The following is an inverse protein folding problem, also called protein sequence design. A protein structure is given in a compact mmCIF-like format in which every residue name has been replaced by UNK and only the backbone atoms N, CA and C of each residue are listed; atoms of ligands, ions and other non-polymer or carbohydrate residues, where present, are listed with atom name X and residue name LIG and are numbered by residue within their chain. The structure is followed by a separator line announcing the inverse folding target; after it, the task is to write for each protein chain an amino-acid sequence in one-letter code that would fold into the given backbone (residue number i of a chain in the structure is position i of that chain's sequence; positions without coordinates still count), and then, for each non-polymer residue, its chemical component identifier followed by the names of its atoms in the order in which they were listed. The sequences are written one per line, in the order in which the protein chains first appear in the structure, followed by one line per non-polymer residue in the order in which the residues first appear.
data_IF_688859564168
#
_entry.id   IF_688859564168
#
_cell.length_a   1.000
_cell.length_b   1.000
_cell.length_c   1.000
_cell.angle_alpha   90.00
_cell.angle_beta   90.00
_cell.angle_gamma   90.00
#
_symmetry.space_group_name_H-M   'P 1'
#
loop_
_entity.id
_entity.type
_entity.pdbx_description
1 polymer ?
#
# COMPACT_ATOMS: atom_id res chain seq x y z
N UNK A 1 32.10 -7.55 8.52
CA UNK A 1 30.74 -7.92 7.31
C UNK A 1 29.76 -7.88 7.77
N UNK A 2 28.84 -6.96 8.14
CA UNK A 2 27.31 -7.12 8.56
C UNK A 2 26.77 -6.87 7.24
N UNK A 3 26.26 -8.72 7.16
CA UNK A 3 25.30 -8.65 6.12
C UNK A 3 23.79 -8.22 6.63
N UNK A 4 23.29 -7.58 5.85
CA UNK A 4 21.95 -6.68 5.72
C UNK A 4 21.34 -7.92 6.57
N UNK A 5 20.28 -8.42 7.50
CA UNK A 5 19.37 -9.68 7.62
C UNK A 5 18.23 -9.68 7.05
N UNK A 6 17.81 -10.30 6.84
CA UNK A 6 16.70 -10.70 6.17
C UNK A 6 16.00 -9.62 6.07
N UNK A 7 15.60 -8.84 5.74
CA UNK A 7 14.56 -8.04 5.54
C UNK A 7 13.34 -8.91 4.47
N UNK A 8 12.74 -9.40 5.07
CA UNK A 8 11.58 -10.25 4.87
C UNK A 8 10.63 -9.56 4.02
N UNK A 9 10.45 -9.61 3.27
CA UNK A 9 9.48 -8.51 2.33
C UNK A 9 8.01 -8.38 2.97
N UNK A 10 7.57 -7.32 3.01
CA UNK A 10 6.44 -7.35 3.79
C UNK A 10 5.23 -6.13 2.78
N UNK A 11 4.37 -5.82 2.35
CA UNK A 11 3.57 -5.14 2.24
C UNK A 11 3.64 -4.09 3.23
N UNK A 12 3.54 -2.05 2.50
CA UNK A 12 3.38 -1.35 3.33
C UNK A 12 1.89 -1.92 4.41
N UNK A 13 1.29 -1.13 5.34
CA UNK A 13 0.11 -0.46 5.88
C UNK A 13 -0.03 0.26 4.98
N UNK A 14 -1.69 -0.05 4.95
CA UNK A 14 -2.71 0.48 4.12
C UNK A 14 -3.65 1.81 4.49
N UNK A 15 -3.00 2.66 3.49
CA UNK A 15 -3.52 4.08 3.05
C UNK A 15 -3.15 4.95 2.07
N UNK A 16 -3.86 6.43 1.64
CA UNK A 16 -3.88 6.80 0.36
C UNK A 16 -2.87 7.64 0.29
N UNK A 17 -1.56 7.04 -0.40
CA UNK A 17 -0.60 7.94 -0.74
C UNK A 17 -0.53 8.37 -2.17
N UNK A 18 -1.57 8.66 -2.85
CA UNK A 18 -1.71 10.14 -3.60
C UNK A 18 -2.57 11.03 -2.90
N UNK A 19 -3.26 10.79 -1.58
CA UNK A 19 -3.53 11.53 -1.07
C UNK A 19 -5.13 10.90 -0.81
N UNK A 20 -5.65 11.07 0.45
CA UNK A 20 -7.29 10.24 0.58
C UNK A 20 -8.25 11.33 -0.13
N UNK A 21 -7.83 12.90 -0.45
CA UNK A 21 -8.54 13.57 -1.77
C UNK A 21 -8.44 13.13 -2.84
N UNK A 22 -7.43 12.94 -3.51
CA UNK A 22 -7.31 12.47 -4.88
C UNK A 22 -7.73 11.34 -5.16
N UNK A 23 -7.84 10.66 -3.89
CA UNK A 23 -8.43 8.58 -4.21
C UNK A 23 -10.05 9.26 -4.34
N UNK A 24 -10.91 10.51 -3.11
CA UNK A 24 -12.32 10.15 -3.29
C UNK A 24 -12.41 11.24 -4.20
N UNK A 25 -11.70 12.13 -4.99
CA UNK A 25 -12.08 12.84 -5.99
C UNK A 25 -12.03 11.93 -7.23
N UNK A 26 -10.77 10.98 -7.38
CA UNK A 26 -10.91 10.04 -8.42
C UNK A 26 -12.67 8.96 -8.36
N UNK A 27 -12.63 8.94 -7.14
CA UNK A 27 -14.18 8.07 -7.10
C UNK A 27 -15.17 8.41 -7.77
N UNK A 28 -15.73 9.64 -7.34
CA UNK A 28 -16.37 10.93 -6.97
C UNK A 28 -16.75 11.17 -8.67
N UNK A 29 -15.68 11.52 -9.42
CA UNK A 29 -15.58 11.66 -10.93
C UNK A 29 -15.90 10.95 -11.74
N UNK A 30 -14.89 9.62 -11.51
CA UNK A 30 -14.99 8.52 -12.45
C UNK A 30 -15.04 7.13 -12.07
N UNK A 31 -16.35 6.85 -10.88
CA UNK A 31 -16.68 5.60 -10.15
C UNK A 31 -16.21 4.18 -11.02
N UNK A 32 -16.61 4.23 -12.34
CA UNK A 32 -16.09 3.02 -12.98
C UNK A 32 -14.92 2.65 -13.39
N UNK A 33 -13.87 3.62 -13.42
CA UNK A 33 -12.63 3.94 -13.80
C UNK A 33 -12.02 3.62 -12.31
N UNK A 34 -12.24 3.89 -10.97
CA UNK A 34 -11.61 3.90 -9.54
C UNK A 34 -12.00 2.71 -9.90
N UNK A 35 -13.40 1.57 -9.46
CA UNK A 35 -13.39 0.42 -8.93
C UNK A 35 -12.86 -0.83 -10.43
N UNK A 36 -12.31 -0.48 -11.26
CA UNK A 36 -11.95 -1.21 -12.12
C UNK A 36 -10.23 -1.18 -12.03
N UNK A 37 -9.81 -0.04 -11.36
CA UNK A 37 -8.45 -0.12 -10.64
C UNK A 37 -8.51 -0.77 -9.28
N UNK A 38 -9.13 -0.66 -8.26
CA UNK A 38 -9.46 -1.52 -6.90
C UNK A 38 -9.77 -2.67 -7.16
N UNK A 39 -10.04 -2.82 -8.57
CA UNK A 39 -10.06 -4.62 -8.55
C UNK A 39 -9.34 -5.15 -9.15
N UNK A 40 -8.31 -4.75 -9.95
CA UNK A 40 -7.67 -5.38 -11.03
C UNK A 40 -6.07 -4.63 -11.10
N UNK A 41 -5.60 -3.29 -10.67
CA UNK A 41 -4.17 -2.85 -10.34
C UNK A 41 -4.12 -3.05 -9.18
N UNK A 42 -2.99 -3.57 -8.73
CA UNK A 42 -2.39 -3.84 -7.44
C UNK A 42 -1.88 -2.91 -6.80
N UNK A 43 -1.22 -2.11 -7.86
CA UNK A 43 -0.27 -0.85 -7.08
C UNK A 43 -1.67 -0.08 -6.86
N UNK A 44 -2.22 0.41 -7.48
CA UNK A 44 -3.24 1.03 -7.20
C UNK A 44 -4.07 0.89 -5.34
N UNK A 45 -4.67 -0.57 -6.02
CA UNK A 45 -5.35 -0.92 -4.32
C UNK A 45 -4.59 -1.08 -3.36
N UNK A 46 -2.86 -1.61 -3.86
CA UNK A 46 -1.89 -1.74 -2.46
C UNK A 46 -1.73 -0.53 -1.86
N UNK A 47 -1.37 0.27 -2.96
CA UNK A 47 -0.18 1.44 -2.73
C UNK A 47 -0.45 2.63 -2.71
N UNK A 48 -1.45 2.95 -3.60
CA UNK A 48 -2.14 4.01 -4.28
C UNK A 48 -3.23 5.00 -3.50
N UNK A 49 -4.18 3.72 -3.36
CA UNK A 49 -5.45 4.37 -3.16
C UNK A 49 -5.98 3.20 -2.09
N UNK A 50 -5.18 2.40 -1.33
CA UNK A 50 -5.83 1.69 -0.50
C UNK A 50 -7.01 1.40 0.48
N UNK A 51 -6.91 2.43 1.26
CA UNK A 51 -8.23 2.48 2.13
C UNK A 51 -9.46 3.50 1.40
N UNK A 52 -9.49 4.03 0.10
CA UNK A 52 -10.39 4.20 0.24
C UNK A 52 -10.66 3.15 -1.28
N UNK A 53 -10.28 2.61 -1.78
CA UNK A 53 -10.53 1.02 -2.70
C UNK A 53 -11.25 0.27 -1.69
N UNK A 54 -10.81 -0.26 -0.42
CA UNK A 54 -11.23 -1.05 0.84
C UNK A 54 -12.48 -0.30 1.35
N UNK A 55 -12.80 1.11 1.96
CA UNK A 55 -14.14 1.85 1.99
C UNK A 55 -15.06 1.43 0.38
N UNK A 56 -14.44 1.18 -0.44
CA UNK A 56 -15.54 1.14 -1.56
C UNK A 56 -16.31 -0.03 -1.95
N UNK A 57 -15.41 -1.15 -1.76
CA UNK A 57 -15.43 -2.72 -1.45
C UNK A 57 -16.73 -3.14 -0.70
N UNK A 58 -16.26 -2.61 0.57
CA UNK A 58 -17.27 -2.60 1.78
C UNK A 58 -18.38 -2.48 1.61
N UNK A 59 -18.50 -0.68 1.03
CA UNK A 59 -20.03 -0.15 0.87
C UNK A 59 -20.68 -0.82 -0.19
N UNK A 60 -20.23 -0.94 -1.25
CA UNK A 60 -21.26 -1.76 -2.42
C UNK A 60 -20.95 -2.80 -2.39
N UNK A 61 -20.66 -3.58 -1.40
CA UNK A 61 -20.57 -4.95 -0.89
C UNK A 61 -19.87 -5.69 -2.06
N UNK A 62 -18.95 -5.78 -2.76
CA UNK A 62 -18.24 -5.94 -3.89
C UNK A 62 -17.67 -7.61 -3.20
N UNK A 63 -18.49 -8.49 -4.16
CA UNK A 63 -18.01 -10.03 -3.69
C UNK A 63 -16.39 -10.08 -4.33
N UNK A 64 -15.83 -11.31 -2.99
CA UNK A 64 -14.33 -10.74 -3.15
C UNK A 64 -14.01 -11.89 -4.18
N UNK A 65 -14.57 -12.39 -5.07
CA UNK A 65 -14.94 -13.58 -6.12
C UNK A 65 -14.11 -12.14 -7.40
N UNK A 66 -14.40 -10.81 -7.47
CA UNK A 66 -14.11 -9.46 -8.25
C UNK A 66 -12.91 -9.36 -8.05
N UNK A 67 -12.39 -9.63 -6.92
CA UNK A 67 -10.82 -8.83 -6.30
C UNK A 67 -9.98 -10.52 -6.75
N UNK A 68 -10.34 -11.59 -6.61
CA UNK A 68 -9.01 -12.29 -6.60
C UNK A 68 -7.80 -12.24 -7.32
N UNK A 69 -8.06 -11.64 -8.19
CA UNK A 69 -6.57 -11.29 -9.13
C UNK A 69 -6.10 -10.47 -7.58
N UNK A 70 -6.14 -9.89 -7.22
CA UNK A 70 -5.24 -9.16 -5.87
C UNK A 70 -5.15 -9.88 -4.84
N UNK A 71 -5.49 -10.84 -4.84
CA UNK A 71 -5.24 -11.87 -3.58
C UNK A 71 -3.78 -12.94 -3.97
N UNK A 72 -3.41 -12.27 -4.90
CA UNK A 72 -2.06 -12.59 -5.67
C UNK A 72 -1.31 -11.66 -6.25
N UNK A 73 0.54 -12.12 -5.94
CA UNK A 73 1.14 -11.05 -6.79
C UNK A 73 0.74 -11.04 -8.12
N UNK A 74 1.33 -9.52 -8.92
CA UNK A 74 0.70 -8.61 -9.71
C UNK A 74 1.07 -10.07 -11.02
N UNK A 75 0.45 -10.21 -12.31
CA UNK A 75 0.51 -11.04 -12.97
C UNK A 75 2.05 -10.89 -13.73
N UNK A 76 2.27 -9.16 -14.02
CA UNK A 76 3.42 -8.50 -14.63
C UNK A 76 4.25 -8.27 -13.30
N UNK A 77 4.87 -9.09 -12.83
CA UNK A 77 5.82 -8.90 -11.91
C UNK A 77 7.20 -8.79 -11.81
N UNK A 78 7.95 -7.84 -12.27
CA UNK A 78 9.30 -7.50 -12.48
C UNK A 78 10.30 -6.51 -12.28
N UNK A 79 11.10 -6.48 -11.90
CA UNK A 79 11.92 -5.67 -11.78
C UNK A 79 12.13 -4.05 -13.02
N UNK A 80 11.80 -2.60 -12.75
CA UNK A 80 11.86 -2.09 -13.50
C UNK A 80 13.12 -1.48 -13.89
N UNK A 81 14.35 -1.65 -13.34
CA UNK A 81 15.70 -1.66 -13.06
C UNK A 81 16.30 -2.99 -13.48
N UNK A 82 17.75 -2.44 -13.86
CA UNK A 82 18.57 -3.70 -14.40
C UNK A 82 19.10 -4.40 -13.07
N UNK A 83 19.29 -5.93 -13.97
CA UNK A 83 19.48 -7.17 -12.74
C UNK A 83 20.90 -6.30 -12.17
N UNK A 84 21.80 -5.64 -12.53
CA UNK A 84 22.79 -5.20 -11.40
C UNK A 84 22.68 -3.92 -11.28
N UNK A 85 21.94 -3.76 -11.07
CA UNK A 85 21.15 -2.68 -10.19
C UNK A 85 20.32 -2.88 -9.24
N UNK A 86 19.39 -3.81 -9.31
CA UNK A 86 18.75 -4.54 -8.45
C UNK A 86 18.86 -5.00 -7.69
N UNK A 87 20.61 -6.22 -7.76
CA UNK A 87 21.47 -6.98 -7.17
C UNK A 87 22.20 -5.87 -5.82
N UNK A 88 22.29 -5.09 -6.35
CA UNK A 88 23.39 -3.75 -5.76
C UNK A 88 22.31 -3.52 -4.88
N UNK A 89 21.07 -2.75 -5.04
CA UNK A 89 20.03 -1.83 -4.53
C UNK A 89 19.65 -2.94 -3.39
N UNK A 90 19.41 -4.56 -3.63
CA UNK A 90 18.86 -5.42 -2.46
C UNK A 90 20.25 -5.66 -1.64
N UNK A 91 21.53 -5.33 -1.82
CA UNK A 91 22.61 -5.50 -1.03
C UNK A 91 23.03 -4.41 -0.03
N UNK A 92 22.69 -3.36 -1.05
CA UNK A 92 23.15 -2.13 -0.20
C UNK A 92 22.07 -1.16 0.10
N UNK A 93 21.32 -1.24 -0.35
CA UNK A 93 19.99 0.13 -0.68
C UNK A 93 20.65 1.07 -1.53
N UNK A 94 20.13 2.25 -1.47
CA UNK A 94 20.51 3.42 -2.47
C UNK A 94 19.55 4.51 -1.36
N UNK A 95 20.88 4.94 -0.80
CA UNK A 95 20.65 6.69 0.87
C UNK A 95 19.52 5.92 1.76
N UNK A 96 18.74 6.18 1.55
CA UNK A 96 17.56 5.48 2.80
C UNK A 96 16.58 4.98 2.40
N UNK A 97 16.36 4.37 1.24
CA UNK A 97 15.91 3.36 0.58
C UNK A 97 16.55 1.80 0.53
N UNK A 98 15.89 0.78 1.10
CA UNK A 98 16.05 -0.54 1.01
C UNK A 98 15.08 -1.46 0.60
N UNK A 99 15.21 -2.81 0.23
CA UNK A 99 14.09 -3.79 0.27
C UNK A 99 13.00 -3.54 1.34
N UNK A 100 13.15 -3.24 2.15
CA UNK A 100 12.25 -3.27 2.93
C UNK A 100 11.62 -1.84 3.07
N UNK A 101 11.97 -0.92 2.01
CA UNK A 101 11.15 0.28 1.49
C UNK A 101 10.19 -0.37 1.00
N UNK A 102 8.95 -0.92 1.02
CA UNK A 102 7.77 -1.61 -0.03
C UNK A 102 7.40 -0.66 -0.98
N UNK A 103 6.87 0.35 -0.60
CA UNK A 103 6.78 1.32 -1.14
C UNK A 103 7.48 1.95 -2.55
N UNK A 104 8.72 1.86 -2.28
CA UNK A 104 9.65 2.17 -3.64
C UNK A 104 10.60 0.78 -3.95
N UNK A 105 10.65 -0.19 -3.26
CA UNK A 105 11.24 -1.32 -3.66
C UNK A 105 10.28 -2.05 -4.76
N UNK A 106 9.10 -1.96 -4.74
CA UNK A 106 7.90 -2.26 -5.80
C UNK A 106 7.83 -1.60 -7.02
N UNK A 107 9.01 -0.13 -7.04
CA UNK A 107 8.21 0.44 -7.98
C UNK A 107 9.68 0.42 -9.16
N UNK A 108 10.85 -0.23 -8.27
CA UNK A 108 12.49 -0.17 -9.20
C UNK A 108 12.76 -1.64 -8.74
N UNK A 109 12.56 -2.34 -7.84
CA UNK A 109 13.01 -3.90 -8.35
C UNK A 109 12.11 -4.70 -7.29
N UNK A 110 10.86 -4.94 -7.79
CA UNK A 110 9.99 -5.64 -6.97
C UNK A 110 10.59 -7.18 -7.38
N UNK A 111 10.72 -7.76 -8.21
CA UNK A 111 11.23 -9.47 -7.84
C UNK A 111 12.39 -9.59 -7.31
N UNK A 112 13.63 -8.55 -7.49
CA UNK A 112 14.77 -9.11 -6.68
C UNK A 112 14.60 -8.67 -5.44
N UNK A 113 13.60 -7.86 -4.65
CA UNK A 113 13.18 -7.34 -3.44
C UNK A 113 12.01 -8.40 -2.91
N UNK A 114 11.74 -9.12 -3.79
CA UNK A 114 10.28 -10.52 -3.33
C UNK A 114 9.07 -10.43 -2.66
N UNK A 115 9.15 -8.83 -3.81
CA UNK A 115 7.53 -8.40 -4.10
C UNK A 115 6.37 -9.11 -5.09
N UNK A 116 7.51 -10.61 -5.74
CA UNK A 116 6.51 -11.16 -6.77
C UNK A 116 6.19 -12.35 -6.07
N UNK A 117 5.80 -12.39 -4.39
CA UNK A 117 5.54 -13.74 -4.16
C UNK A 117 3.68 -13.63 -3.29
N UNK A 118 2.92 -14.60 -3.59
CA UNK A 118 1.75 -14.65 -3.46
C UNK A 118 1.28 -14.51 -1.99
N UNK A 119 2.08 -15.24 -1.16
CA UNK A 119 2.01 -15.27 0.09
C UNK A 119 1.71 -13.61 0.67
N UNK A 120 2.24 -12.55 0.00
CA UNK A 120 2.67 -11.47 0.96
C UNK A 120 0.92 -10.70 0.27
N UNK A 121 0.12 -10.99 -0.71
CA UNK A 121 -0.86 -10.67 -1.25
C UNK A 121 -2.12 -11.87 -0.46
N UNK A 122 -2.37 -12.51 0.04
CA UNK A 122 -3.16 -13.60 0.43
C UNK A 122 -4.41 -12.57 1.37
N UNK A 123 -5.61 -13.12 1.27
CA UNK A 123 -6.54 -11.87 1.92
C UNK A 123 -6.67 -12.21 3.49
N UNK A 124 -6.29 -13.37 4.25
CA UNK A 124 -5.51 -13.64 5.63
C UNK A 124 -4.39 -12.72 5.79
N UNK A 125 -3.15 -11.91 4.75
CA UNK A 125 -2.41 -11.20 5.65
C UNK A 125 -2.91 -9.77 4.64
N UNK A 126 -4.01 -9.11 4.47
CA UNK A 126 -4.55 -8.05 4.27
C UNK A 126 -4.08 -7.03 5.32
N UNK A 127 -3.05 -5.86 4.61
CA UNK A 127 -2.21 -5.22 5.36
C UNK A 127 -2.88 -4.46 6.09
N UNK A 128 -2.98 -4.08 7.45
CA UNK A 128 -3.53 -3.47 8.60
C UNK A 128 -3.56 -2.10 7.65
N UNK A 129 -5.16 -1.06 7.99
CA UNK A 129 -4.86 0.01 8.17
C UNK A 129 -3.89 1.18 9.02
N UNK A 130 -3.19 2.12 7.99
CA UNK A 130 -1.77 2.45 8.71
C UNK A 130 -2.83 3.15 10.05
N UNK A 131 -1.87 2.51 11.34
CA UNK A 131 -2.38 3.47 12.24
C UNK A 131 -2.70 5.16 11.81
N UNK A 132 -3.92 5.78 12.27
CA UNK A 132 -3.65 7.38 12.26
C UNK A 132 -2.53 7.72 13.04
N UNK A 133 -1.96 8.56 12.56
CA UNK A 133 -0.99 9.20 13.23
C UNK A 133 -1.47 9.91 14.08
N UNK A 134 -1.96 9.27 15.51
CA UNK A 134 -2.36 9.74 16.68
C UNK A 134 -1.20 10.70 17.43
N UNK A 135 -0.83 11.59 16.40
CA UNK A 135 -0.35 13.16 17.30
C UNK A 135 -1.91 13.81 18.22
N UNK A 136 -2.13 12.52 19.18
CA UNK A 136 -2.97 13.07 20.03
C UNK A 136 -1.86 12.52 20.91
N UNK A 137 -0.80 13.70 21.66
CA UNK A 137 -0.59 14.02 22.93
C UNK A 137 -1.52 14.90 22.81
N UNK A 138 -2.62 14.62 23.16
CA UNK A 138 -3.59 15.15 23.94
C UNK A 138 -2.89 15.32 25.54
N UNK A 139 -2.28 15.99 25.58
CA UNK A 139 -2.30 16.46 27.42
C UNK A 139 -3.16 16.55 27.83
N UNK A 140 -3.25 16.65 29.45
CA UNK A 140 -4.97 17.10 29.87
C UNK A 140 -5.35 18.25 29.72
N UNK A 141 -4.84 18.93 28.76
CA UNK A 141 -5.13 20.74 29.14
C UNK A 141 -6.27 21.14 27.36
N UNK A 142 -6.53 19.96 26.83
CA UNK A 142 -7.50 20.78 25.74
C UNK A 142 -9.01 20.48 25.97
N UNK A 143 -9.68 20.77 26.94
CA UNK A 143 -11.08 20.33 27.38
C UNK A 143 -11.85 21.44 26.74
N UNK A 144 -11.16 22.45 26.18
CA UNK A 144 -11.82 23.64 25.54
C UNK A 144 -13.09 24.08 24.65
N UNK A 145 -13.18 23.07 23.56
CA UNK A 145 -13.42 23.09 22.42
C UNK A 145 -14.50 22.31 22.35
N UNK A 146 -15.25 21.49 23.22
CA UNK A 146 -16.83 20.83 23.24
C UNK A 146 -17.41 22.00 23.74
N UNK A 147 -18.07 22.63 22.46
CA UNK A 147 -19.33 22.98 22.40
C UNK A 147 -19.89 24.17 21.77
N UNK A 148 -20.28 23.49 20.52
CA UNK A 148 -21.26 24.59 19.66
C UNK A 148 -22.10 23.78 19.18
N UNK A 149 -23.21 23.03 19.54
CA UNK A 149 -24.28 22.55 18.91
C UNK A 149 -24.95 23.96 18.60
N UNK A 150 -25.38 24.81 17.55
CA UNK A 150 -26.78 25.22 17.14
C UNK A 150 -27.34 24.18 16.47
#
# INVERSE_FOLDING_TARGET
MYGCLEDSPSLPCCRDRFGEQSCQALRKAQPAHFEKRCLNDHDFHTLGCCAECRKYIELNSIHPENSKSLLKAPVVCRDKHSLSFCRRFKASGMGKFSCGDAEFAVRVCRHTCGYCNDALYDGRTTAPLCAANVMTSLGPNYAFLRNSSY
#
